data_IF_905452325962
#
_entry.id   IF_905452325962
#
_cell.length_a   1.000
_cell.length_b   1.000
_cell.length_c   1.000
_cell.angle_alpha   90.00
_cell.angle_beta   90.00
_cell.angle_gamma   90.00
#
_symmetry.space_group_name_H-M   'P 1'
#
loop_
_entity.id
_entity.type
_entity.pdbx_description
1 polymer ?
#
# COMPACT_ATOMS: atom_id res chain seq x y z
N UNK A 1 -24.60 -58.40 39.46
CA UNK A 1 -23.59 -57.32 39.39
C UNK A 1 -22.59 -57.61 38.53
N UNK A 2 -22.68 -56.61 37.24
CA UNK A 2 -21.43 -56.31 36.64
C UNK A 2 -21.03 -55.00 36.98
N UNK A 3 -20.09 -54.58 37.48
CA UNK A 3 -19.11 -53.15 38.29
C UNK A 3 -18.81 -52.72 36.93
N UNK A 4 -19.28 -51.02 36.76
CA UNK A 4 -18.32 -49.77 36.73
C UNK A 4 -17.71 -49.52 35.39
N UNK A 5 -18.96 -48.68 34.77
CA UNK A 5 -18.26 -47.67 33.13
C UNK A 5 -16.83 -47.03 33.70
N UNK A 6 -16.03 -47.09 32.31
CA UNK A 6 -15.10 -46.80 32.61
C UNK A 6 -14.75 -45.39 32.27
N UNK A 7 -13.91 -44.63 32.52
CA UNK A 7 -13.60 -43.09 33.03
C UNK A 7 -13.80 -42.10 31.47
N UNK A 8 -14.86 -41.08 31.70
CA UNK A 8 -15.01 -40.12 30.86
C UNK A 8 -15.04 -38.80 31.48
N UNK A 9 -13.58 -38.43 32.28
CA UNK A 9 -12.98 -37.33 32.56
C UNK A 9 -13.00 -36.42 31.74
N UNK A 10 -12.42 -35.18 31.89
CA UNK A 10 -12.82 -34.07 31.22
C UNK A 10 -13.97 -33.35 30.94
N UNK A 11 -14.11 -32.26 31.93
CA UNK A 11 -13.86 -30.57 31.73
C UNK A 11 -14.20 -29.80 30.37
N UNK A 12 -14.58 -29.00 30.43
CA UNK A 12 -14.82 -28.09 31.27
C UNK A 12 -15.80 -26.80 30.50
N UNK A 13 -16.42 -25.97 31.45
CA UNK A 13 -16.47 -24.39 30.98
C UNK A 13 -17.22 -24.59 29.67
N UNK A 14 -18.61 -24.75 29.35
CA UNK A 14 -19.21 -24.27 27.99
C UNK A 14 -18.88 -22.84 27.89
N UNK A 15 -18.23 -22.35 27.13
CA UNK A 15 -17.95 -20.89 26.98
C UNK A 15 -19.32 -20.17 26.27
N UNK A 16 -19.85 -19.06 26.60
CA UNK A 16 -20.73 -18.50 26.20
C UNK A 16 -20.63 -18.61 24.63
N UNK A 17 -21.04 -18.71 23.02
CA UNK A 17 -20.94 -18.18 21.92
C UNK A 17 -20.78 -17.18 21.93
N UNK A 18 -19.21 -16.12 21.92
CA UNK A 18 -18.24 -15.29 21.57
C UNK A 18 -19.30 -14.43 20.16
N UNK A 19 -19.89 -14.21 20.14
CA UNK A 19 -20.72 -13.78 19.18
C UNK A 19 -19.62 -12.31 19.26
N UNK A 20 -18.66 -12.75 18.84
CA UNK A 20 -17.55 -11.22 18.60
C UNK A 20 -17.78 -11.09 16.89
N UNK A 21 -18.45 -9.65 17.06
CA UNK A 21 -18.73 -9.03 16.38
C UNK A 21 -17.11 -8.49 15.68
N UNK A 22 -16.31 -9.75 14.50
CA UNK A 22 -15.48 -9.58 13.57
C UNK A 22 -15.80 -9.20 12.39
N UNK A 23 -15.56 -7.72 12.82
CA UNK A 23 -16.12 -7.01 12.14
C UNK A 23 -15.37 -7.85 10.14
N UNK A 24 -16.39 -8.04 9.42
CA UNK A 24 -16.33 -8.56 8.45
C UNK A 24 -15.86 -7.35 7.49
N UNK A 25 -14.89 -7.05 7.63
CA UNK A 25 -13.61 -6.20 6.40
C UNK A 25 -12.93 -7.80 6.25
N UNK A 26 -13.60 -8.00 4.78
CA UNK A 26 -12.83 -9.03 3.80
C UNK A 26 -11.52 -9.14 4.11
N UNK A 27 -10.81 -9.76 4.93
CA UNK A 27 -9.76 -10.33 5.33
C UNK A 27 -8.94 -10.54 3.76
N UNK A 28 -8.15 -9.56 3.12
CA UNK A 28 -7.68 -8.99 2.19
C UNK A 28 -7.75 -10.52 1.05
N UNK A 29 -8.41 -10.05 -0.20
CA UNK A 29 -7.77 -10.27 -1.47
C UNK A 29 -6.79 -9.85 -2.21
N UNK A 30 -5.55 -10.88 -1.21
CA UNK A 30 -4.60 -10.24 -1.96
C UNK A 30 -4.37 -11.41 -3.03
N UNK A 31 -4.34 -10.52 -4.05
CA UNK A 31 -4.10 -10.97 -5.68
C UNK A 31 -2.61 -10.86 -5.97
N UNK A 32 -1.82 -11.89 -5.97
CA UNK A 32 -0.91 -11.42 -6.77
C UNK A 32 -0.59 -10.79 -8.00
N UNK A 33 0.17 -10.00 -8.23
CA UNK A 33 0.32 -9.38 -9.74
C UNK A 33 1.56 -9.85 -9.85
N UNK A 34 0.96 -10.88 -11.08
CA UNK A 34 2.35 -10.80 -12.22
C UNK A 34 2.75 -9.99 -12.67
N UNK A 35 4.33 -10.04 -13.40
CA UNK A 35 4.82 -9.01 -13.57
C UNK A 35 4.43 -9.05 -15.03
N UNK A 36 3.80 -9.65 -15.78
CA UNK A 36 3.33 -9.30 -17.45
C UNK A 36 2.00 -8.62 -17.17
N UNK A 37 1.21 -8.37 -16.09
CA UNK A 37 -0.03 -7.02 -15.47
C UNK A 37 0.82 -5.57 -15.50
N UNK A 38 2.01 -5.52 -15.26
CA UNK A 38 2.82 -4.35 -15.40
C UNK A 38 2.63 -3.77 -17.16
N UNK A 39 2.25 -2.20 -17.34
CA UNK A 39 2.69 -1.56 -18.54
C UNK A 39 3.75 -0.53 -18.05
N UNK A 40 4.75 -1.14 -18.70
CA UNK A 40 5.92 -0.28 -18.38
C UNK A 40 5.84 0.91 -19.48
N UNK A 41 5.25 0.82 -20.81
CA UNK A 41 5.30 1.81 -21.69
C UNK A 41 4.19 3.20 -20.70
N UNK A 42 3.11 2.54 -20.04
CA UNK A 42 2.03 3.56 -19.72
C UNK A 42 3.26 4.25 -18.14
N UNK A 43 4.19 3.56 -18.05
CA UNK A 43 4.99 3.78 -16.97
C UNK A 43 5.95 4.85 -17.15
N UNK A 44 6.20 4.90 -18.05
CA UNK A 44 7.80 5.49 -18.73
C UNK A 44 7.05 6.77 -19.20
N UNK A 45 5.39 6.71 -19.98
CA UNK A 45 4.99 8.08 -20.34
C UNK A 45 4.83 9.18 -19.13
N UNK A 46 4.46 8.36 -17.77
CA UNK A 46 4.11 8.88 -16.54
C UNK A 46 5.31 9.69 -15.99
N UNK A 47 6.33 8.88 -15.92
CA UNK A 47 7.64 9.33 -15.63
C UNK A 47 7.89 10.58 -16.65
N UNK A 48 8.00 10.44 -17.68
CA UNK A 48 8.45 11.75 -19.16
C UNK A 48 7.36 12.54 -18.40
N UNK A 49 6.28 12.78 -18.73
CA UNK A 49 5.64 13.88 -18.37
C UNK A 49 5.87 14.53 -16.89
N UNK A 50 6.19 13.97 -15.68
CA UNK A 50 6.88 14.53 -14.49
C UNK A 50 7.72 15.07 -14.74
N UNK A 51 9.12 14.54 -16.22
CA UNK A 51 10.04 15.08 -15.84
C UNK A 51 9.86 16.39 -16.83
N UNK A 52 9.05 16.27 -17.87
CA UNK A 52 8.54 17.28 -18.95
C UNK A 52 8.18 18.43 -17.73
N UNK A 53 7.56 18.38 -16.77
CA UNK A 53 6.83 19.13 -15.74
C UNK A 53 8.22 20.25 -14.87
N UNK A 54 8.70 19.05 -14.17
CA UNK A 54 10.12 19.85 -13.58
C UNK A 54 10.91 20.70 -14.24
N UNK A 55 11.47 20.16 -15.51
CA UNK A 55 12.02 20.92 -16.28
C UNK A 55 11.34 22.08 -17.12
N UNK A 56 10.28 22.26 -17.35
CA UNK A 56 9.31 23.29 -17.36
C UNK A 56 9.32 24.17 -16.23
N UNK A 57 9.25 23.74 -14.95
CA UNK A 57 9.10 24.50 -13.82
C UNK A 57 10.23 25.03 -13.82
N UNK A 58 11.38 24.24 -13.63
CA UNK A 58 12.95 24.81 -13.59
C UNK A 58 13.64 25.21 -14.16
N UNK A 59 13.07 25.55 -15.74
CA UNK A 59 13.73 26.29 -16.47
C UNK A 59 12.64 28.00 -16.90
N UNK A 60 11.24 27.51 -16.09
CA UNK A 60 10.27 28.70 -15.65
C UNK A 60 10.78 29.61 -14.67
N UNK A 61 11.51 28.86 -13.18
CA UNK A 61 12.18 29.53 -12.15
C UNK A 61 13.38 30.49 -12.53
N UNK A 62 13.86 29.52 -13.30
CA UNK A 62 15.45 30.20 -14.01
C UNK A 62 15.21 31.93 -14.66
N UNK A 63 14.05 31.26 -15.63
CA UNK A 63 13.96 33.07 -16.33
C UNK A 63 13.37 34.00 -15.47
N UNK A 64 12.42 33.60 -14.63
CA UNK A 64 11.91 34.57 -13.26
C UNK A 64 13.19 35.23 -12.41
N UNK A 65 14.17 34.51 -12.39
CA UNK A 65 15.25 34.94 -10.97
C UNK A 65 16.48 35.42 -12.00
N UNK A 66 15.95 35.59 -13.42
CA UNK A 66 17.50 35.54 -14.63
C UNK A 66 16.97 36.85 -15.31
N UNK A 67 16.13 37.13 -15.87
CA UNK A 67 15.30 37.76 -16.61
C UNK A 67 14.95 39.81 -15.92
N UNK A 68 15.47 39.28 -14.32
CA UNK A 68 14.56 40.79 -13.76
C UNK A 68 15.92 41.07 -12.44
N UNK A 69 17.14 40.47 -12.37
CA UNK A 69 18.05 40.50 -11.54
C UNK A 69 19.20 39.85 -12.84
N UNK A 70 20.02 40.94 -13.31
CA UNK A 70 21.00 40.43 -14.15
C UNK A 70 21.94 39.19 -13.29
N UNK A 71 22.92 38.07 -14.63
CA UNK A 71 23.00 36.95 -14.25
C UNK A 71 24.47 37.32 -13.22
N UNK A 72 24.41 37.60 -11.96
CA UNK A 72 25.55 37.94 -11.17
C UNK A 72 26.53 36.03 -11.32
N UNK A 73 26.92 35.99 -12.23
CA UNK A 73 27.84 35.29 -12.05
C UNK A 73 28.65 34.96 -10.60
N UNK A 74 28.62 34.69 -9.56
CA UNK A 74 29.67 34.91 -8.98
C UNK A 74 30.48 33.37 -8.75
N UNK A 75 31.79 33.65 -9.58
CA UNK A 75 32.52 32.73 -9.96
C UNK A 75 34.02 33.69 -9.71
#
# INVERSE_FOLDING_TARGET
MPANADSQGDSGQADPPVDSIVGTADDGIVRELEHDDFDPVGTLVLVLIYMAILIGMWVFMYFVEFLGRGLTVVG
#
